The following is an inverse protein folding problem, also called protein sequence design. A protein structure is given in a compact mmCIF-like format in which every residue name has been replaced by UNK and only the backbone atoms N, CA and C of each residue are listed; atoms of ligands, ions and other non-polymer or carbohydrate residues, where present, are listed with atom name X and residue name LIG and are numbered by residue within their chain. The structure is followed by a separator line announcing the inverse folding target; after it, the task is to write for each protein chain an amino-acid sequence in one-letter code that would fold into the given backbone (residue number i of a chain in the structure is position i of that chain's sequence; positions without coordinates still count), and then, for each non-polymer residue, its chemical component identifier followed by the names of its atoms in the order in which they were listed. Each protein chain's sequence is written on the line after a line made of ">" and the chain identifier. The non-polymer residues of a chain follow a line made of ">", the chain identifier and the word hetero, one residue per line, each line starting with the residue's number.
data_IF_334838550581
#
_entry.id   IF_334838550581
#
_cell.length_a   1.000
_cell.length_b   1.000
_cell.length_c   1.000
_cell.angle_alpha   90.00
_cell.angle_beta   90.00
_cell.angle_gamma   90.00
#
_symmetry.space_group_name_H-M   'P 1'
#
loop_
_entity.id
_entity.type
_entity.pdbx_description
1 polymer ?
#
# COMPACT_ATOMS: atom_id res chain seq x y z
N UNK A 1 -42.22 -19.02 -21.56
CA UNK A 1 -41.17 -19.96 -21.27
C UNK A 1 -40.13 -18.84 -21.89
N UNK A 2 -39.07 -18.05 -20.75
CA UNK A 2 -37.88 -17.36 -21.87
C UNK A 2 -37.41 -18.12 -22.48
N UNK A 3 -36.90 -17.60 -23.90
CA UNK A 3 -36.38 -18.31 -24.66
C UNK A 3 -34.54 -18.43 -24.62
N UNK A 4 -33.94 -19.45 -24.85
CA UNK A 4 -32.43 -18.99 -24.55
C UNK A 4 -31.87 -17.98 -24.64
N UNK A 5 -31.85 -17.66 -26.22
CA UNK A 5 -31.94 -15.78 -26.63
C UNK A 5 -32.35 -14.95 -25.99
N UNK A 6 -33.36 -14.82 -25.40
CA UNK A 6 -33.93 -13.55 -24.24
C UNK A 6 -32.73 -13.82 -23.36
N UNK A 7 -32.21 -14.89 -22.83
CA UNK A 7 -31.55 -14.86 -21.30
C UNK A 7 -30.20 -14.18 -21.64
N UNK A 8 -29.80 -14.95 -23.11
CA UNK A 8 -28.51 -14.58 -23.77
C UNK A 8 -28.23 -12.73 -23.97
N UNK A 9 -29.43 -12.14 -24.69
CA UNK A 9 -29.57 -10.83 -24.41
C UNK A 9 -29.60 -9.94 -23.36
N UNK A 10 -30.64 -10.51 -21.90
CA UNK A 10 -30.49 -9.85 -20.97
C UNK A 10 -29.20 -9.95 -19.98
N UNK A 11 -28.34 -11.03 -20.02
CA UNK A 11 -26.63 -11.41 -19.35
C UNK A 11 -25.85 -10.05 -20.58
N UNK A 12 -26.03 -9.87 -21.63
CA UNK A 12 -25.42 -8.94 -22.35
C UNK A 12 -25.59 -7.63 -21.99
N UNK A 13 -26.95 -6.88 -21.79
CA UNK A 13 -27.28 -6.19 -21.03
C UNK A 13 -27.08 -5.78 -19.98
N UNK A 14 -27.12 -6.65 -18.88
CA UNK A 14 -26.67 -6.53 -17.48
C UNK A 14 -25.14 -6.36 -17.75
N UNK A 15 -24.32 -6.45 -18.12
CA UNK A 15 -23.12 -6.64 -18.64
C UNK A 15 -22.42 -5.37 -18.79
N UNK A 16 -23.07 -4.75 -19.90
CA UNK A 16 -23.21 -3.30 -20.42
C UNK A 16 -23.06 -1.98 -19.54
N UNK A 17 -24.25 -2.59 -18.60
CA UNK A 17 -24.64 -2.08 -17.35
C UNK A 17 -23.61 -1.86 -16.19
N UNK A 18 -22.97 -3.19 -15.84
CA UNK A 18 -22.25 -3.28 -14.97
C UNK A 18 -20.64 -2.41 -15.55
N UNK A 19 -20.65 -2.92 -16.76
CA UNK A 19 -19.15 -1.82 -16.91
C UNK A 19 -19.41 -0.45 -17.21
N UNK A 20 -20.02 0.33 -16.93
CA UNK A 20 -20.87 1.72 -17.22
C UNK A 20 -20.81 1.88 -16.06
N UNK A 21 -21.02 1.20 -14.98
CA UNK A 21 -21.29 1.47 -13.22
C UNK A 21 -19.94 1.92 -13.01
N UNK A 22 -18.96 1.04 -13.69
CA UNK A 22 -17.73 0.93 -13.75
C UNK A 22 -16.69 1.95 -14.09
N UNK A 23 -17.15 2.33 -14.97
CA UNK A 23 -16.55 3.82 -15.43
C UNK A 23 -16.94 4.82 -14.78
N UNK A 24 -17.94 4.90 -14.77
CA UNK A 24 -18.64 5.95 -13.70
C UNK A 24 -18.03 5.88 -12.27
N UNK A 25 -18.14 5.17 -12.01
CA UNK A 25 -17.26 4.77 -10.53
C UNK A 25 -15.30 5.34 -10.56
N UNK A 26 -14.91 4.81 -11.54
CA UNK A 26 -13.48 5.49 -11.70
C UNK A 26 -13.49 6.91 -11.70
N UNK A 27 -14.62 6.86 -12.96
CA UNK A 27 -14.19 8.99 -13.04
C UNK A 27 -14.76 9.49 -11.66
N UNK A 28 -15.77 9.19 -11.02
CA UNK A 28 -15.76 9.62 -9.51
C UNK A 28 -14.95 9.67 -8.49
N UNK A 29 -14.31 8.86 -8.44
CA UNK A 29 -13.31 8.32 -7.68
C UNK A 29 -11.83 9.37 -8.06
N UNK A 30 -11.51 9.36 -9.50
CA UNK A 30 -10.50 10.52 -10.21
C UNK A 30 -11.10 11.71 -9.94
N UNK A 31 -12.09 12.21 -10.02
CA UNK A 31 -12.37 13.39 -9.36
C UNK A 31 -12.21 14.34 -8.34
N UNK A 32 -12.72 12.95 -7.15
CA UNK A 32 -12.33 13.00 -5.79
C UNK A 32 -10.79 13.48 -5.25
N UNK A 33 -10.49 12.22 -5.86
CA UNK A 33 -8.68 12.59 -5.47
C UNK A 33 -8.37 13.79 -6.31
N UNK A 34 -8.52 14.42 -7.19
CA UNK A 34 -8.31 15.49 -7.83
C UNK A 34 -8.41 16.86 -6.86
N UNK A 35 -9.43 16.69 -6.63
CA UNK A 35 -10.05 17.75 -5.77
C UNK A 35 -9.71 17.70 -4.00
N UNK A 36 -9.36 16.04 -3.75
CA UNK A 36 -8.41 15.94 -2.50
C UNK A 36 -6.78 16.79 -2.45
N UNK A 37 -6.29 16.29 -3.68
CA UNK A 37 -5.06 16.90 -4.09
C UNK A 37 -5.25 18.56 -4.09
N UNK A 38 -6.21 18.89 -4.75
CA UNK A 38 -6.43 20.62 -4.42
C UNK A 38 -6.65 21.42 -3.24
N UNK A 39 -7.05 20.25 -2.31
CA UNK A 39 -7.42 21.29 -1.38
C UNK A 39 -5.83 20.83 0.07
N UNK A 40 -5.52 19.86 -0.17
CA UNK A 40 -4.17 19.73 0.42
C UNK A 40 -2.96 20.49 -0.54
N UNK A 41 -3.13 21.09 -1.59
CA UNK A 41 -2.31 22.07 -2.18
C UNK A 41 -2.89 23.59 -1.39
N UNK A 42 -3.56 23.56 -0.94
CA UNK A 42 -4.39 24.96 -0.26
C UNK A 42 -3.94 24.59 1.20
N UNK A 43 -3.69 23.63 2.19
CA UNK A 43 -3.48 23.80 3.19
C UNK A 43 -2.05 23.28 2.98
N UNK A 44 -0.94 22.72 2.43
CA UNK A 44 0.56 22.82 2.27
C UNK A 44 0.76 24.81 2.08
N UNK A 45 -0.18 25.51 1.60
CA UNK A 45 0.37 26.97 1.44
C UNK A 45 0.16 27.73 2.60
N UNK A 46 -0.98 27.11 3.58
CA UNK A 46 -1.03 27.67 4.80
C UNK A 46 -0.10 27.12 5.80
N UNK A 47 0.45 26.05 5.62
CA UNK A 47 1.14 25.20 6.80
C UNK A 47 2.92 25.46 6.48
N UNK A 48 3.01 26.60 6.33
CA UNK A 48 4.84 26.58 6.42
C UNK A 48 5.49 26.35 8.22
N UNK A 49 5.14 25.37 8.05
CA UNK A 49 5.98 24.48 9.84
C UNK A 49 5.02 22.92 9.52
N UNK A 50 5.89 22.20 8.73
CA UNK A 50 5.68 20.82 9.23
C UNK A 50 5.54 19.30 8.11
N UNK A 51 6.78 19.17 7.83
CA UNK A 51 7.33 18.91 6.39
C UNK A 51 6.90 17.21 6.57
N UNK A 52 5.33 16.71 6.07
CA UNK A 52 4.89 15.54 5.18
C UNK A 52 4.61 15.90 4.09
N UNK A 53 5.39 15.80 3.36
CA UNK A 53 4.89 15.31 1.67
C UNK A 53 3.90 14.03 1.39
N UNK A 54 3.12 14.17 1.14
CA UNK A 54 2.18 13.17 0.87
C UNK A 54 2.80 11.89 -0.11
N UNK A 55 3.57 11.31 0.03
CA UNK A 55 4.50 10.18 -0.84
C UNK A 55 3.69 8.99 -0.34
N UNK A 56 3.47 8.67 -2.07
CA UNK A 56 2.52 7.72 -2.91
C UNK A 56 3.80 6.17 -1.85
N UNK A 57 3.56 5.52 -1.29
CA UNK A 57 3.88 4.28 -0.95
C UNK A 57 5.14 3.70 -1.92
N UNK A 58 6.57 3.66 -2.06
CA UNK A 58 7.36 3.02 -3.20
C UNK A 58 7.85 2.30 -1.95
N UNK A 59 8.31 1.24 -3.32
CA UNK A 59 9.14 0.14 -2.88
C UNK A 59 10.35 0.43 -1.79
N UNK A 60 11.50 1.86 -2.51
CA UNK A 60 12.05 2.43 -1.43
C UNK A 60 11.89 2.46 -0.51
N UNK A 61 10.52 2.90 -0.08
CA UNK A 61 10.30 3.05 1.53
C UNK A 61 10.70 1.74 2.65
N UNK A 62 10.22 0.63 2.13
CA UNK A 62 10.58 -0.55 3.01
C UNK A 62 11.64 -0.37 3.79
N UNK A 63 12.82 -0.71 3.79
CA UNK A 63 13.90 0.13 4.51
C UNK A 63 13.55 0.83 5.73
N UNK A 64 12.93 2.04 5.62
CA UNK A 64 13.23 2.81 6.61
C UNK A 64 11.34 2.69 7.41
N UNK A 65 10.53 2.19 6.93
CA UNK A 65 9.16 1.49 7.38
C UNK A 65 10.10 0.57 8.02
N UNK A 66 10.19 -0.36 7.74
CA UNK A 66 10.37 -1.76 8.67
C UNK A 66 11.49 -0.57 9.54
N UNK A 67 12.72 -0.16 9.69
CA UNK A 67 13.18 0.25 10.65
C UNK A 67 12.67 0.46 11.94
N UNK A 68 11.24 1.81 11.11
CA UNK A 68 11.10 2.65 12.37
C UNK A 68 10.08 1.57 12.88
N UNK A 69 9.33 0.98 12.10
CA UNK A 69 7.99 -0.42 13.08
C UNK A 69 9.62 -1.11 13.93
N UNK A 70 10.34 -1.63 14.03
CA UNK A 70 11.67 -2.16 14.64
C UNK A 70 12.08 -1.49 16.04
N UNK A 71 12.18 0.04 15.44
CA UNK A 71 12.28 0.67 16.50
C UNK A 71 11.45 1.21 17.77
N UNK A 72 10.10 1.07 17.28
CA UNK A 72 8.96 1.78 18.36
C UNK A 72 8.82 0.16 18.95
N UNK A 73 9.24 -1.09 18.79
CA UNK A 73 8.72 -2.51 19.06
C UNK A 73 10.26 -2.87 20.02
N UNK A 74 10.97 -1.86 20.42
CA UNK A 74 12.26 -2.09 21.38
C UNK A 74 13.37 -3.43 20.33
N UNK A 75 13.27 -2.91 18.88
CA UNK A 75 14.72 -3.31 17.98
C UNK A 75 14.38 -4.88 17.63
N UNK A 76 13.50 -5.32 18.03
CA UNK A 76 13.19 -6.94 17.31
C UNK A 76 11.68 -6.89 17.45
N UNK A 77 11.47 -7.77 16.23
CA UNK A 77 9.65 -8.17 16.03
C UNK A 77 10.32 -9.24 15.11
N UNK A 78 8.86 -10.51 14.81
CA UNK A 78 8.64 -11.12 13.83
C UNK A 78 8.00 -10.60 13.04
N UNK A 79 8.61 -11.42 11.83
CA UNK A 79 8.08 -10.94 10.07
C UNK A 79 6.83 -10.64 10.16
N UNK A 80 5.66 -11.72 10.56
CA UNK A 80 4.46 -11.57 10.56
C UNK A 80 4.08 -10.32 11.07
N UNK A 81 4.28 -9.81 12.31
CA UNK A 81 4.05 -9.19 13.30
C UNK A 81 4.59 -7.62 11.97
N UNK A 82 5.45 -7.66 11.60
CA UNK A 82 5.80 -6.46 10.86
C UNK A 82 5.20 -6.54 9.92
N UNK A 83 4.34 -7.41 9.15
CA UNK A 83 3.96 -7.42 7.83
C UNK A 83 3.15 -6.79 8.79
N UNK A 84 1.91 -7.31 9.40
CA UNK A 84 0.41 -6.92 9.92
C UNK A 84 0.64 -5.10 10.42
N UNK A 85 2.00 -4.96 10.99
CA UNK A 85 2.09 -3.31 11.31
C UNK A 85 2.11 -2.60 10.02
N UNK A 86 2.46 -3.11 8.71
CA UNK A 86 3.19 -2.67 7.56
C UNK A 86 1.38 -2.06 7.19
N UNK A 87 0.62 -3.22 7.21
CA UNK A 87 -0.83 -3.16 6.56
C UNK A 87 -1.41 -2.46 7.54
N UNK A 88 -1.24 -2.37 8.81
CA UNK A 88 -2.45 -1.24 9.65
C UNK A 88 -2.03 -0.17 9.32
N UNK A 89 -0.77 0.25 9.07
CA UNK A 89 -0.20 1.56 8.60
C UNK A 89 -0.37 2.10 6.97
N UNK A 90 -0.49 1.55 5.85
CA UNK A 90 -0.09 1.62 5.05
C UNK A 90 -1.19 0.70 3.84
N UNK A 91 -2.13 0.07 4.25
CA UNK A 91 -3.38 -0.67 3.70
C UNK A 91 -3.91 0.65 2.87
N UNK A 92 -4.48 1.33 3.16
CA UNK A 92 -5.07 2.53 2.48
C UNK A 92 -4.06 2.80 1.06
N UNK A 93 -2.96 2.97 0.76
CA UNK A 93 -1.42 3.69 -0.18
C UNK A 93 -1.32 2.05 -1.14
N UNK A 94 -1.40 0.76 -0.43
CA UNK A 94 -0.56 -0.17 -0.62
C UNK A 94 -2.62 -0.96 -1.59
N UNK A 95 -3.10 -1.01 -1.32
CA UNK A 95 -4.85 -1.11 -1.93
C UNK A 95 -4.70 -0.44 -3.28
N UNK A 96 -4.42 1.05 -3.21
CA UNK A 96 -4.71 1.95 -4.49
C UNK A 96 -3.46 1.56 -5.54
N UNK A 97 -2.42 0.70 -5.48
CA UNK A 97 -1.56 0.74 -6.51
C UNK A 97 -1.56 -0.99 -6.69
N UNK A 98 -0.45 -1.68 -7.63
CA UNK A 98 -0.07 -2.81 -8.15
C UNK A 98 0.47 -3.19 -6.92
N UNK A 99 1.11 -2.70 -6.19
CA UNK A 99 1.87 -3.26 -5.15
C UNK A 99 1.31 -3.83 -4.26
N UNK A 100 0.10 -3.51 -4.65
CA UNK A 100 -1.17 -4.51 -3.16
C UNK A 100 -0.79 -6.07 -3.46
N UNK A 101 -0.07 -7.06 -4.89
CA UNK A 101 -0.03 -8.27 -5.20
C UNK A 101 1.43 -8.30 -4.84
N UNK A 102 2.29 -7.28 -4.58
CA UNK A 102 3.46 -7.58 -4.55
C UNK A 102 4.39 -7.67 -3.22
N UNK A 103 3.69 -6.38 -2.29
CA UNK A 103 4.57 -5.84 -1.09
C UNK A 103 4.96 -6.67 -0.13
N UNK A 104 4.24 -7.76 0.17
CA UNK A 104 5.57 -9.04 1.14
C UNK A 104 6.49 -9.83 0.69
N UNK A 105 7.19 -9.14 -0.65
CA UNK A 105 8.01 -9.33 -1.42
C UNK A 105 8.96 -8.32 -1.33
N UNK A 106 8.25 -7.14 -1.76
CA UNK A 106 9.08 -5.73 -1.53
C UNK A 106 9.51 -5.27 -0.23
N UNK A 107 8.86 -5.83 0.52
CA UNK A 107 9.33 -5.31 2.33
C UNK A 107 10.44 -6.20 2.94
N UNK A 108 10.60 -7.61 2.18
CA UNK A 108 11.81 -8.23 1.84
C UNK A 108 13.01 -7.83 1.65
N UNK A 109 12.81 -7.38 0.42
CA UNK A 109 13.35 -6.58 -0.07
C UNK A 109 14.24 -5.33 0.90
N UNK A 110 13.21 -4.50 0.96
CA UNK A 110 13.76 -3.82 2.50
C UNK A 110 14.59 -4.38 3.62
N UNK A 111 14.01 -5.56 3.94
CA UNK A 111 15.57 -6.00 5.19
C UNK A 111 16.01 -6.48 4.35
N UNK A 112 16.57 -6.87 3.25
CA UNK A 112 18.11 -6.94 2.85
C UNK A 112 18.24 -5.59 2.35
N UNK A 113 18.11 -4.84 2.31
CA UNK A 113 18.86 -3.29 1.73
C UNK A 113 19.28 -2.75 3.41
N UNK A 114 18.45 -3.18 4.46
CA UNK A 114 18.77 -2.70 5.63
C UNK A 114 20.12 -3.31 6.41
N UNK A 115 19.86 -4.86 5.77
CA UNK A 115 21.25 -5.91 6.09
C UNK A 115 22.29 -5.06 5.79
N UNK A 116 22.34 -5.08 4.18
CA UNK A 116 23.58 -4.02 3.20
C UNK A 116 23.86 -2.91 4.21
N UNK A 117 23.09 -2.37 4.79
CA UNK A 117 23.61 -0.82 5.19
C UNK A 117 23.77 -1.09 6.53
N UNK A 118 23.96 -2.28 7.76
CA UNK A 118 24.59 -2.99 8.52
C UNK A 118 23.62 -2.16 9.71
N UNK A 119 22.13 -1.97 9.23
CA UNK A 119 21.21 -1.07 10.48
C UNK A 119 20.29 -2.35 10.62
N UNK A 120 20.57 -2.93 10.02
CA UNK A 120 19.56 -4.68 10.97
C UNK A 120 20.24 -6.02 10.54
N UNK A 121 20.19 -6.80 11.60
CA UNK A 121 21.40 -8.38 11.71
C UNK A 121 21.31 -8.99 10.36
N UNK A 122 22.68 -9.11 10.49
CA UNK A 122 22.34 -10.41 9.22
C UNK A 122 21.13 -11.47 9.64
N UNK A 123 20.69 -12.76 8.24
CA UNK A 123 19.86 -13.30 8.55
C UNK A 123 20.06 -14.59 9.27
N UNK A 124 21.66 -15.06 9.37
CA UNK A 124 22.16 -15.53 10.45
C UNK A 124 22.60 -15.58 11.60
N UNK A 125 22.54 -14.12 11.80
CA UNK A 125 22.93 -13.49 13.17
C UNK A 125 21.49 -13.09 14.33
N UNK A 126 20.15 -13.29 13.57
CA UNK A 126 18.89 -13.49 14.35
C UNK A 126 18.07 -14.71 13.67
N UNK A 127 17.01 -14.82 15.25
CA UNK A 127 16.62 -15.96 15.50
C UNK A 127 15.69 -16.68 13.74
N UNK A 128 15.57 -17.83 13.64
CA UNK A 128 14.79 -17.82 12.08
C UNK A 128 12.86 -17.48 12.47
N UNK A 129 12.75 -16.21 11.77
CA UNK A 129 11.44 -15.47 11.54
C UNK A 129 11.52 -14.31 12.37
N UNK A 130 12.54 -14.10 12.89
CA UNK A 130 12.91 -12.68 13.60
C UNK A 130 13.74 -11.93 12.71
N UNK A 131 13.46 -10.53 13.08
CA UNK A 131 14.70 -9.52 12.46
C UNK A 131 14.60 -8.48 13.57
N UNK A 132 15.94 -7.96 13.80
CA UNK A 132 16.65 -7.40 14.77
C UNK A 132 17.04 -5.77 14.18
N UNK A 133 17.12 -5.01 15.22
CA UNK A 133 17.77 -3.82 14.85
C UNK A 133 19.45 -4.49 15.11
N UNK A 134 20.61 -4.25 14.40
CA UNK A 134 21.89 -3.68 14.81
C UNK A 134 22.20 -3.00 16.25
#
# INVERSE_FOLDING_TARGET
>A
MKTKEDLQKKVDELRTQLQHHKEQYIKHKKNLMDEIDGFRNKVSKDNVDSGHEHHLLQKTDFPDIIYTILKENGGSMNIMEISKEIWRRHNHSLSMNDMFYTWQYDFRWGATKLRKQNRMKGSTESPKGIWELK
#
